data_IF_296489712370
#
_entry.id   IF_296489712370
#
_cell.length_a   1.000
_cell.length_b   1.000
_cell.length_c   1.000
_cell.angle_alpha   90.00
_cell.angle_beta   90.00
_cell.angle_gamma   90.00
#
_symmetry.space_group_name_H-M   'P 1'
#
loop_
_entity.id
_entity.type
_entity.pdbx_description
1 polymer ?
#
# COMPACT_ATOMS: atom_id res chain seq x y z
N UNK A 1 20.63 -17.48 1.23
CA UNK A 1 20.47 -18.54 2.31
C UNK A 1 20.30 -17.72 3.12
N UNK A 2 20.05 -16.88 4.31
CA UNK A 2 18.44 -16.65 4.23
C UNK A 2 18.14 -15.37 5.31
N UNK A 3 18.48 -13.97 4.51
CA UNK A 3 18.23 -12.88 5.95
C UNK A 3 17.01 -12.58 5.89
N UNK A 4 16.01 -13.66 5.56
CA UNK A 4 14.47 -13.51 6.27
C UNK A 4 14.11 -13.55 7.38
N UNK A 5 13.53 -12.34 8.12
CA UNK A 5 13.30 -12.33 9.92
C UNK A 5 12.39 -13.34 9.83
N UNK A 6 12.68 -13.99 11.12
CA UNK A 6 12.16 -14.87 11.35
C UNK A 6 10.05 -14.74 11.75
N UNK A 7 9.37 -15.34 11.15
CA UNK A 7 7.87 -15.14 11.05
C UNK A 7 7.44 -14.57 12.67
N UNK A 8 7.20 -13.29 13.19
CA UNK A 8 7.17 -13.28 14.67
C UNK A 8 5.41 -13.29 14.76
N UNK A 9 5.00 -13.79 14.88
CA UNK A 9 3.76 -14.28 14.85
C UNK A 9 2.76 -15.21 13.29
N UNK A 10 2.43 -16.52 14.01
CA UNK A 10 1.12 -17.26 12.74
C UNK A 10 0.21 -17.26 14.01
N UNK A 11 -1.10 -16.66 13.22
CA UNK A 11 -2.41 -16.86 13.88
C UNK A 11 -2.64 -17.82 12.44
N UNK A 12 -2.68 -19.24 12.61
CA UNK A 12 -3.54 -20.26 12.22
C UNK A 12 -5.48 -20.49 12.18
N UNK A 13 -6.04 -19.42 11.60
CA UNK A 13 -7.26 -19.59 11.73
C UNK A 13 -7.83 -20.03 10.75
N UNK A 14 -8.13 -21.47 10.15
CA UNK A 14 -9.27 -22.53 9.17
C UNK A 14 -9.49 -23.34 9.35
N UNK A 15 -10.19 -24.04 9.89
CA UNK A 15 -10.60 -25.38 10.56
C UNK A 15 -11.10 -26.71 8.90
N UNK A 16 -11.78 -25.56 8.11
CA UNK A 16 -11.78 -26.63 6.73
C UNK A 16 -11.02 -25.98 5.38
N UNK A 17 -11.43 -26.34 4.32
CA UNK A 17 -11.58 -25.64 2.87
C UNK A 17 -11.96 -24.03 2.63
N UNK A 18 -12.87 -24.05 3.12
CA UNK A 18 -13.84 -22.71 3.06
C UNK A 18 -12.85 -21.84 3.63
N UNK A 19 -12.21 -21.82 5.41
CA UNK A 19 -11.66 -20.94 5.76
C UNK A 19 -10.44 -20.33 5.08
N UNK A 20 -9.78 -21.94 4.32
CA UNK A 20 -8.49 -21.54 3.76
C UNK A 20 -8.68 -20.97 2.46
N UNK A 21 -9.64 -21.03 1.77
CA UNK A 21 -9.81 -19.98 0.68
C UNK A 21 -9.86 -19.08 0.99
N UNK A 22 -10.74 -18.36 1.96
CA UNK A 22 -10.90 -17.46 2.57
C UNK A 22 -9.65 -16.26 3.06
N UNK A 23 -8.67 -16.80 3.43
CA UNK A 23 -7.43 -16.35 3.95
C UNK A 23 -6.97 -15.28 2.45
N UNK A 24 -5.98 -14.28 2.72
CA UNK A 24 -5.19 -13.52 2.52
C UNK A 24 -3.63 -13.83 2.90
N UNK A 25 -2.62 -14.12 1.96
CA UNK A 25 -1.52 -14.43 2.50
C UNK A 25 -0.47 -12.81 2.11
N UNK A 26 -0.37 -12.08 3.47
CA UNK A 26 0.05 -10.64 2.65
C UNK A 26 1.81 -10.75 2.99
N UNK A 27 2.95 -10.37 2.09
CA UNK A 27 3.92 -10.08 2.37
C UNK A 27 4.41 -8.34 2.37
N UNK A 28 5.00 -8.02 3.41
CA UNK A 28 5.48 -6.91 3.25
C UNK A 28 6.81 -6.54 3.26
N UNK A 29 7.27 -6.03 1.98
CA UNK A 29 9.00 -6.26 2.31
C UNK A 29 9.11 -4.37 3.09
N UNK A 30 10.17 -4.77 3.46
CA UNK A 30 11.06 -3.27 4.42
C UNK A 30 12.55 -3.51 4.03
N UNK A 31 12.78 -2.49 3.00
CA UNK A 31 14.17 -2.48 2.76
C UNK A 31 14.82 -1.18 3.23
N UNK A 32 15.98 -0.55 3.07
CA UNK A 32 16.55 0.80 2.86
C UNK A 32 16.02 1.63 1.80
N UNK A 33 15.74 2.95 1.53
CA UNK A 33 15.40 3.94 0.17
C UNK A 33 16.63 3.67 -0.52
N UNK A 34 16.63 3.34 -1.60
CA UNK A 34 18.07 3.52 -2.82
C UNK A 34 17.89 5.01 -2.92
N UNK A 35 18.76 5.44 -2.36
CA UNK A 35 18.79 6.74 -2.53
C UNK A 35 20.52 6.77 -3.84
N UNK A 36 21.31 5.36 -4.13
CA UNK A 36 22.42 5.99 -5.40
C UNK A 36 21.56 6.15 -6.53
N UNK A 37 20.14 5.88 -6.44
CA UNK A 37 19.93 5.19 -8.39
C UNK A 37 19.59 7.07 -8.49
N UNK A 38 19.04 7.61 -7.58
CA UNK A 38 19.15 9.46 -8.24
C UNK A 38 17.75 9.64 -8.75
N UNK A 39 16.91 8.87 -7.96
CA UNK A 39 15.41 8.54 -8.72
C UNK A 39 15.46 7.74 -9.51
N UNK A 40 16.28 7.21 -10.46
CA UNK A 40 15.97 5.98 -11.57
C UNK A 40 15.11 4.64 -10.94
N UNK A 41 14.16 4.37 -11.55
CA UNK A 41 13.14 3.59 -10.97
C UNK A 41 13.94 2.00 -11.46
N UNK A 42 14.60 2.29 -12.63
CA UNK A 42 15.15 0.64 -13.27
C UNK A 42 16.22 0.37 -11.89
N UNK A 43 16.94 0.90 -11.60
CA UNK A 43 18.11 0.45 -10.50
C UNK A 43 17.16 -0.42 -9.66
N UNK A 44 16.06 -0.17 -8.96
CA UNK A 44 15.34 -0.81 -8.11
C UNK A 44 14.83 -2.40 -8.40
N UNK A 45 14.31 -2.14 -9.73
CA UNK A 45 13.39 -3.09 -10.33
C UNK A 45 14.15 -5.27 -9.73
N UNK A 46 15.60 -4.59 -10.21
CA UNK A 46 16.47 -6.09 -9.87
C UNK A 46 15.92 -6.80 -8.36
N UNK A 47 16.09 -5.55 -7.57
CA UNK A 47 15.72 -6.25 -6.15
C UNK A 47 14.37 -6.38 -5.56
N UNK A 48 13.06 -6.02 -6.23
CA UNK A 48 11.91 -6.17 -6.54
C UNK A 48 11.55 -7.39 -6.50
N UNK A 49 12.30 -7.69 -8.30
CA UNK A 49 11.97 -8.91 -8.56
C UNK A 49 12.42 -10.33 -7.50
N UNK A 50 13.76 -10.12 -6.81
CA UNK A 50 14.41 -11.15 -5.75
C UNK A 50 13.01 -11.41 -4.72
N UNK A 51 12.65 -10.28 -4.60
CA UNK A 51 11.85 -10.03 -3.41
C UNK A 51 10.09 -10.90 -3.38
N UNK A 52 9.59 -10.42 -4.53
CA UNK A 52 8.75 -11.02 -5.30
C UNK A 52 9.20 -12.53 -5.55
N UNK A 53 10.10 -13.03 -6.11
CA UNK A 53 10.28 -14.17 -6.02
C UNK A 53 10.33 -15.17 -4.34
N UNK A 54 10.99 -14.47 -3.95
CA UNK A 54 10.69 -15.41 -2.19
C UNK A 54 9.52 -15.48 -2.01
N UNK A 55 9.04 -14.11 -1.61
CA UNK A 55 7.06 -13.46 -1.21
C UNK A 55 6.39 -15.10 -2.31
N UNK A 56 6.64 -15.04 -3.03
CA UNK A 56 5.85 -15.78 -4.46
C UNK A 56 6.03 -17.36 -3.45
N UNK A 57 7.16 -17.73 -3.37
CA UNK A 57 7.57 -18.88 -2.90
C UNK A 57 6.91 -19.16 -1.82
N UNK A 58 6.67 -18.59 -1.34
CA UNK A 58 6.11 -18.35 0.26
C UNK A 58 4.84 -18.38 0.21
N UNK A 59 4.05 -18.23 -1.34
CA UNK A 59 2.41 -18.38 -1.29
C UNK A 59 1.43 -16.81 -0.88
N UNK A 60 2.86 -15.77 -1.03
CA UNK A 60 1.91 -14.75 -0.51
C UNK A 60 0.79 -14.08 -1.78
N UNK A 61 -0.13 -13.98 -1.75
CA UNK A 61 -1.07 -13.24 -2.57
C UNK A 61 -1.05 -12.28 -3.20
N UNK A 62 -0.52 -11.36 -1.86
CA UNK A 62 0.59 -9.75 -2.14
C UNK A 62 1.54 -9.47 -1.48
N UNK A 63 2.23 -8.85 -2.39
CA UNK A 63 3.47 -8.13 -1.75
C UNK A 63 3.52 -6.71 -1.66
N UNK A 64 3.69 -5.79 -0.55
CA UNK A 64 3.69 -4.19 -0.35
C UNK A 64 5.19 -3.82 -0.69
N UNK A 65 5.24 -3.52 -1.09
CA UNK A 65 6.66 -2.94 -1.67
C UNK A 65 6.45 -1.32 -0.45
N UNK A 66 7.57 -0.47 0.06
CA UNK A 66 7.52 0.40 1.23
C UNK A 66 7.19 1.67 0.07
N UNK A 67 6.57 2.81 0.31
CA UNK A 67 6.55 3.75 -0.14
C UNK A 67 8.03 4.41 -0.20
N UNK A 68 8.33 5.37 -1.62
CA UNK A 68 9.53 5.67 -2.26
C UNK A 68 10.60 4.69 -2.34
N UNK A 69 9.73 3.22 -2.80
CA UNK A 69 10.86 2.44 -3.40
C UNK A 69 10.83 2.03 -4.44
N UNK A 70 10.14 3.46 -5.06
CA UNK A 70 10.76 3.21 -6.48
C UNK A 70 11.46 4.72 -6.88
N UNK A 71 11.59 5.21 -6.49
CA UNK A 71 11.96 6.62 -6.87
C UNK A 71 13.01 7.10 -5.63
N UNK A 72 13.21 5.98 -4.66
CA UNK A 72 14.18 6.49 -3.68
C UNK A 72 13.33 8.27 -2.94
N UNK A 73 13.57 8.30 -1.32
CA UNK A 73 13.39 9.05 -0.51
C UNK A 73 14.13 10.77 -0.12
N UNK A 74 14.70 11.14 -0.93
CA UNK A 74 15.19 12.18 -0.83
C UNK A 74 14.79 13.37 -1.64
N UNK A 75 14.69 14.88 -1.54
CA UNK A 75 14.68 15.63 -2.29
C UNK A 75 15.24 15.99 -3.78
N UNK A 76 16.87 15.34 -3.47
CA UNK A 76 17.02 15.08 -4.83
C UNK A 76 16.45 14.26 -6.07
N UNK A 77 16.49 13.05 -5.46
CA UNK A 77 15.59 11.77 -6.03
C UNK A 77 14.19 12.58 -6.59
N UNK A 78 13.13 13.26 -5.77
CA UNK A 78 12.09 13.47 -6.44
C UNK A 78 12.59 14.81 -7.66
N UNK A 79 13.33 15.36 -7.22
CA UNK A 79 13.33 16.75 -8.01
C UNK A 79 14.10 16.04 -9.85
N UNK A 80 14.80 14.72 -9.52
CA UNK A 80 15.38 14.54 -10.59
C UNK A 80 13.76 13.93 -11.58
N UNK A 81 12.45 13.58 -10.74
CA UNK A 81 11.75 12.95 -11.57
C UNK A 81 11.63 13.31 -12.97
N UNK A 82 11.76 14.34 -12.95
CA UNK A 82 11.75 15.14 -14.62
C UNK A 82 12.37 14.27 -15.67
N UNK A 83 12.99 13.06 -15.27
CA UNK A 83 13.41 11.74 -16.01
C UNK A 83 12.32 10.78 -16.34
N UNK A 84 11.40 10.54 -15.08
CA UNK A 84 10.68 10.04 -15.39
C UNK A 84 8.80 10.22 -16.10
N UNK A 85 8.49 8.89 -16.86
CA UNK A 85 6.94 9.66 -17.58
C UNK A 85 6.38 10.07 -16.87
N UNK A 86 5.64 11.34 -17.60
CA UNK A 86 4.70 11.97 -16.60
C UNK A 86 3.37 11.21 -16.62
N UNK A 87 2.43 11.60 -15.19
CA UNK A 87 1.26 10.82 -15.86
C UNK A 87 0.17 12.20 -16.33
N UNK A 88 0.36 11.65 -17.29
CA UNK A 88 -0.77 12.27 -18.47
C UNK A 88 -2.34 12.28 -19.22
N UNK A 89 -2.88 11.07 -18.49
CA UNK A 89 -4.06 10.46 -18.46
C UNK A 89 -3.88 9.13 -17.54
N UNK A 90 -4.94 8.63 -17.33
CA UNK A 90 -5.36 6.91 -17.01
C UNK A 90 -5.25 5.86 -18.24
N UNK A 91 -4.73 6.39 -18.86
CA UNK A 91 -4.63 5.83 -20.39
C UNK A 91 -2.89 5.66 -20.34
N UNK A 92 -2.23 6.60 -19.86
CA UNK A 92 -0.94 6.90 -19.95
C UNK A 92 -0.35 6.59 -18.71
N UNK A 93 0.51 5.10 -18.36
CA UNK A 93 0.81 4.64 -17.53
C UNK A 93 2.01 4.58 -17.43
N UNK A 94 3.50 4.68 -16.76
CA UNK A 94 4.72 5.19 -17.19
C UNK A 94 5.30 3.80 -17.85
N UNK A 95 6.27 4.28 -17.97
CA UNK A 95 6.68 2.68 -19.31
C UNK A 95 7.50 1.72 -18.15
N UNK A 96 8.30 1.76 -16.72
CA UNK A 96 8.46 1.09 -16.71
C UNK A 96 7.47 0.11 -15.78
N UNK A 97 6.26 0.88 -15.58
CA UNK A 97 5.22 -0.26 -15.10
C UNK A 97 4.97 -1.59 -15.62
N UNK A 98 5.31 -1.84 -16.81
CA UNK A 98 5.20 -2.69 -17.67
C UNK A 98 6.22 -4.03 -17.05
N UNK A 99 7.31 -3.37 -16.82
CA UNK A 99 8.43 -4.63 -15.93
C UNK A 99 7.49 -5.31 -15.03
N UNK A 100 7.15 -4.26 -14.42
CA UNK A 100 6.61 -4.70 -12.85
C UNK A 100 5.14 -5.74 -13.13
N UNK A 101 4.20 -5.12 -14.46
CA UNK A 101 3.31 -5.91 -15.30
C UNK A 101 3.56 -7.94 -15.22
N UNK A 102 4.86 -7.70 -16.14
CA UNK A 102 5.66 -8.54 -16.64
C UNK A 102 5.73 -9.43 -15.21
N UNK A 103 6.29 -9.19 -14.06
CA UNK A 103 7.46 -9.57 -12.79
C UNK A 103 5.77 -9.93 -12.01
N UNK A 104 4.41 -9.41 -11.74
CA UNK A 104 3.53 -10.06 -11.49
C UNK A 104 2.50 -11.08 -12.08
N UNK A 105 3.09 -11.15 -13.43
CA UNK A 105 2.02 -12.54 -14.41
C UNK A 105 3.89 -13.84 -13.77
N UNK A 106 4.53 -13.58 -13.97
CA UNK A 106 6.04 -14.08 -13.74
C UNK A 106 5.30 -15.08 -12.78
N UNK A 107 5.46 -14.27 -11.39
CA UNK A 107 5.49 -14.79 -10.04
C UNK A 107 3.66 -15.42 -9.54
N UNK A 108 2.96 -14.80 -10.51
CA UNK A 108 1.47 -14.79 -10.36
C UNK A 108 0.83 -14.27 -9.11
N UNK A 109 1.31 -13.44 -8.63
CA UNK A 109 1.81 -12.80 -7.38
C UNK A 109 1.08 -11.06 -7.34
N UNK A 110 0.25 -10.69 -6.67
CA UNK A 110 -0.33 -9.31 -6.79
C UNK A 110 1.31 -8.38 -6.25
N UNK A 111 1.08 -6.95 -6.35
CA UNK A 111 1.93 -6.40 -6.42
C UNK A 111 1.25 -4.81 -5.33
N UNK A 112 1.46 -4.49 -4.64
CA UNK A 112 1.48 -2.64 -4.17
C UNK A 112 2.62 -2.40 -4.76
N UNK A 113 2.68 -1.76 -5.56
CA UNK A 113 4.53 -1.07 -6.17
C UNK A 113 5.44 -0.46 -5.24
N UNK A 114 4.84 0.01 -3.85
CA UNK A 114 5.21 1.14 -3.52
C UNK A 114 5.49 2.32 -4.51
N UNK A 115 6.17 3.08 -3.91
CA UNK A 115 5.32 4.49 -4.93
C UNK A 115 6.81 5.11 -5.94
N UNK A 116 6.27 6.00 -6.34
CA UNK A 116 7.53 6.48 -7.57
C UNK A 116 6.62 8.08 -7.25
N UNK A 117 7.75 9.19 -7.56
CA UNK A 117 7.23 10.54 -7.40
C UNK A 117 7.60 11.10 -9.12
N UNK A 118 6.22 10.94 -9.33
CA UNK A 118 5.67 11.60 -10.87
C UNK A 118 5.56 12.93 -11.13
N UNK A 119 5.53 13.50 -12.57
CA UNK A 119 4.70 14.35 -12.85
C UNK A 119 3.32 14.25 -13.08
N UNK A 120 2.13 15.46 -13.29
CA UNK A 120 1.13 15.53 -13.66
C UNK A 120 0.82 16.61 -15.15
N UNK A 121 0.95 15.60 -16.65
CA UNK A 121 0.92 16.11 -17.39
C UNK A 121 2.87 16.47 -18.12
N UNK A 122 3.20 16.18 -19.44
CA UNK A 122 4.85 17.14 -20.08
C UNK A 122 5.36 17.92 -19.55
N UNK A 123 4.88 18.91 -18.87
CA UNK A 123 5.60 19.70 -18.73
C UNK A 123 6.77 20.07 -17.34
N UNK A 124 8.01 20.56 -17.86
CA UNK A 124 9.06 20.68 -16.45
C UNK A 124 8.99 21.53 -15.47
N UNK A 125 7.60 22.65 -15.22
CA UNK A 125 6.77 23.34 -14.58
C UNK A 125 5.82 22.49 -14.16
N UNK A 126 5.38 21.11 -13.98
CA UNK A 126 4.21 20.75 -13.96
C UNK A 126 4.50 19.76 -12.45
N UNK A 127 3.43 19.85 -11.71
CA UNK A 127 3.36 19.89 -9.70
C UNK A 127 4.32 18.20 -9.48
N UNK A 128 4.58 18.27 -8.75
CA UNK A 128 4.92 16.62 -8.42
C UNK A 128 4.37 15.51 -7.55
N UNK A 129 4.01 14.50 -8.10
CA UNK A 129 2.99 13.46 -6.99
C UNK A 129 3.67 12.30 -6.70
N UNK A 130 3.15 11.60 -5.30
CA UNK A 130 3.60 10.54 -5.01
C UNK A 130 2.99 9.59 -5.16
N UNK A 131 2.77 8.61 -5.86
CA UNK A 131 1.62 7.54 -6.58
C UNK A 131 2.36 6.26 -6.32
N UNK A 132 1.70 5.14 -5.76
CA UNK A 132 1.26 4.00 -5.99
C UNK A 132 0.37 3.24 -6.61
N UNK A 133 0.79 2.12 -7.40
CA UNK A 133 0.11 1.10 -8.00
C UNK A 133 -0.56 -0.08 -7.35
N UNK A 134 -1.56 -0.63 -7.89
CA UNK A 134 -1.86 -2.06 -6.94
C UNK A 134 -2.70 -2.97 -8.41
N UNK A 135 -1.18 -3.91 -8.71
CA UNK A 135 -1.65 -5.14 -9.90
C UNK A 135 -2.01 -6.30 -9.22
N UNK A 136 -2.78 -6.76 -9.65
CA UNK A 136 -3.22 -8.01 -9.59
C UNK A 136 -2.31 -9.37 -10.24
N UNK A 137 -2.37 -10.64 -9.82
CA UNK A 137 -1.61 -11.69 -10.16
C UNK A 137 -1.57 -11.55 -11.54
N UNK A 138 -2.30 -11.43 -12.85
CA UNK A 138 -2.27 -11.57 -14.19
C UNK A 138 -1.62 -10.05 -14.60
N UNK A 139 -1.31 -9.23 -13.72
CA UNK A 139 -0.19 -8.18 -13.98
C UNK A 139 -1.66 -6.69 -14.92
N UNK A 140 -2.14 -6.99 -13.98
CA UNK A 140 -3.69 -5.86 -14.79
C UNK A 140 -3.47 -4.93 -13.79
N UNK A 141 -3.52 -3.56 -13.81
CA UNK A 141 -3.46 -2.61 -12.72
C UNK A 141 -5.01 -2.70 -12.41
N UNK A 142 -5.00 -2.58 -11.08
CA UNK A 142 -6.75 -2.46 -10.42
C UNK A 142 -6.63 -1.05 -9.77
N UNK A 143 -5.69 -0.84 -9.54
CA UNK A 143 -5.96 0.83 -8.63
C UNK A 143 -4.24 1.43 -9.15
N UNK A 144 -4.59 2.69 -8.51
CA UNK A 144 -3.43 4.02 -8.47
C UNK A 144 -3.98 4.94 -7.41
N UNK A 145 -3.03 5.14 -6.43
CA UNK A 145 -3.46 6.31 -5.72
C UNK A 145 -2.41 7.05 -5.29
N UNK A 146 -2.82 8.55 -5.77
CA UNK A 146 -1.68 9.21 -4.74
C UNK A 146 -2.27 10.14 -3.74
N UNK A 147 -0.74 10.53 -2.93
CA UNK A 147 -0.70 11.08 -1.31
C UNK A 147 -1.66 12.03 -1.66
N UNK A 148 -2.62 12.21 -0.54
CA UNK A 148 -3.36 13.53 -0.22
C UNK A 148 -2.57 13.90 0.92
N UNK A 149 -2.09 13.28 1.83
CA UNK A 149 -1.66 14.30 3.25
C UNK A 149 -0.46 14.27 3.11
N UNK A 150 0.62 14.79 3.03
CA UNK A 150 2.12 14.91 2.95
C UNK A 150 2.61 15.17 4.23
N UNK A 151 3.60 14.54 4.72
CA UNK A 151 4.48 14.49 5.24
C UNK A 151 5.06 15.66 5.59
N UNK A 152 5.42 16.72 6.44
CA UNK A 152 5.99 18.00 6.54
C UNK A 152 7.43 18.10 5.88
N UNK A 153 8.47 17.37 5.37
CA UNK A 153 9.33 17.27 4.82
C UNK A 153 9.05 17.17 3.33
N UNK A 154 8.14 16.80 2.78
CA UNK A 154 7.74 16.36 1.51
C UNK A 154 6.83 17.84 0.64
N UNK A 155 6.22 18.51 1.27
CA UNK A 155 5.29 19.56 0.94
C UNK A 155 6.60 21.31 -0.04
N UNK A 156 7.66 20.97 0.96
CA UNK A 156 8.53 21.34 -0.02
C UNK A 156 8.98 21.58 -1.72
N UNK A 157 8.45 19.83 -2.12
CA UNK A 157 8.73 19.71 -3.44
C UNK A 157 7.55 18.90 -3.65
N UNK A 158 6.78 18.22 -3.25
CA UNK A 158 5.39 17.86 -3.47
C UNK A 158 4.48 18.38 -3.28
N UNK A 159 3.39 18.20 -4.36
CA UNK A 159 1.52 18.63 -4.50
C UNK A 159 1.05 17.70 -3.82
N UNK A 160 0.01 17.92 -2.79
CA UNK A 160 -0.93 16.89 -2.17
C UNK A 160 -2.21 16.62 -3.69
N UNK A 161 -2.41 15.44 -3.64
CA UNK A 161 -3.59 14.92 -4.36
C UNK A 161 -5.10 15.34 -4.03
N UNK A 162 -6.00 16.00 -4.61
CA UNK A 162 -7.44 16.88 -4.32
C UNK A 162 -8.35 15.96 -5.62
N UNK A 163 -9.56 16.72 -4.98
CA UNK A 163 -10.80 16.09 -6.17
C UNK A 163 -10.57 16.60 -7.05
N UNK A 164 -9.77 18.01 -7.32
CA UNK A 164 -9.81 18.23 -8.22
C UNK A 164 -8.66 17.94 -9.04
N UNK A 165 -7.46 17.36 -8.72
CA UNK A 165 -6.68 16.67 -9.50
C UNK A 165 -6.44 15.34 -9.74
N UNK A 166 -7.22 14.59 -8.71
CA UNK A 166 -7.81 13.22 -8.83
C UNK A 166 -9.29 12.97 -8.46
N UNK A 167 -9.80 13.05 -9.33
CA UNK A 167 -11.77 13.25 -8.96
C UNK A 167 -11.86 11.77 -8.77
N UNK A 168 -12.65 11.39 -7.89
CA UNK A 168 -13.16 9.72 -7.89
C UNK A 168 -13.58 8.74 -9.02
N UNK A 169 -14.20 9.82 -10.00
CA UNK A 169 -14.28 9.18 -11.25
C UNK A 169 -13.53 8.95 -12.03
N UNK A 170 -12.08 9.29 -12.09
CA UNK A 170 -11.42 9.10 -12.68
C UNK A 170 -10.03 8.62 -12.06
N UNK A 171 -9.96 8.17 -10.41
CA UNK A 171 -9.03 7.20 -10.03
C UNK A 171 -9.79 7.26 -8.49
N UNK A 172 -10.37 5.66 -9.13
CA UNK A 172 -11.35 5.43 -8.02
C UNK A 172 -11.16 4.66 -6.47
N UNK A 173 -11.08 5.03 -5.50
CA UNK A 173 -10.39 5.13 -3.98
C UNK A 173 -10.39 3.79 -3.51
N UNK A 174 -11.25 2.46 -4.36
CA UNK A 174 -11.26 1.37 -4.36
C UNK A 174 -11.31 0.40 -5.38
N UNK A 175 -10.83 -0.81 -5.41
CA UNK A 175 -10.82 -1.43 -6.44
C UNK A 175 -10.96 -2.84 -6.22
N UNK A 176 -11.51 -4.06 -7.28
CA UNK A 176 -11.63 -5.27 -6.77
C UNK A 176 -10.13 -6.03 -6.92
N UNK A 177 -9.76 -7.17 -6.55
CA UNK A 177 -8.61 -8.35 -6.53
C UNK A 177 -9.28 -9.78 -6.10
N UNK A 178 -8.57 -10.47 -7.19
CA UNK A 178 -9.38 -11.93 -6.67
C UNK A 178 -7.68 -12.60 -6.08
N UNK A 179 -7.57 -13.73 -4.75
CA UNK A 179 -6.29 -13.86 -4.29
C UNK A 179 -6.06 -15.70 -4.72
N UNK A 180 -4.72 -15.61 -4.92
CA UNK A 180 -4.81 -17.39 -5.70
C UNK A 180 -5.92 -18.47 -5.09
N UNK A 181 -6.27 -17.97 -3.80
CA UNK A 181 -7.44 -19.28 -3.50
C UNK A 181 -8.31 -18.99 -4.37
N UNK A 182 -9.01 -17.52 -4.52
CA UNK A 182 -10.27 -17.35 -5.42
C UNK A 182 -11.37 -16.45 -4.31
N UNK A 183 -10.94 -16.00 -3.50
CA UNK A 183 -11.61 -14.97 -2.49
C UNK A 183 -11.29 -13.77 -3.30
N UNK A 184 -12.61 -13.34 -3.61
CA UNK A 184 -12.84 -11.72 -4.26
C UNK A 184 -12.92 -10.55 -3.28
N UNK A 185 -12.02 -9.97 -2.96
CA UNK A 185 -12.10 -8.89 -2.00
C UNK A 185 -11.97 -7.56 -2.68
N UNK A 186 -12.65 -6.29 -1.97
CA UNK A 186 -12.23 -4.43 -2.13
C UNK A 186 -11.32 -4.53 -1.42
N UNK A 187 -10.31 -3.69 -1.76
CA UNK A 187 -9.30 -3.46 -1.45
C UNK A 187 -8.98 -1.83 -2.12
N UNK A 188 -8.48 -0.92 -1.03
CA UNK A 188 -7.76 0.16 -1.09
C UNK A 188 -6.66 0.96 -0.80
N UNK A 189 -5.67 1.50 -1.26
CA UNK A 189 -4.32 2.01 -0.89
C UNK A 189 -4.56 3.41 -0.43
N UNK A 190 -3.95 3.49 0.62
CA UNK A 190 -3.49 4.82 1.52
C UNK A 190 -2.16 5.05 1.22
N UNK A 191 -1.09 5.97 2.02
CA UNK A 191 0.06 5.87 2.01
C UNK A 191 0.72 6.84 3.23
N UNK A 192 1.44 6.14 4.07
CA UNK A 192 2.59 6.54 5.19
C UNK A 192 1.47 7.90 6.02
N UNK A 193 1.42 8.83 5.97
CA UNK A 193 1.08 9.98 6.43
C UNK A 193 -0.21 9.96 6.40
N UNK A 194 -1.05 9.68 5.61
CA UNK A 194 -2.08 9.44 5.47
C UNK A 194 -3.18 8.33 6.38
N UNK A 195 -2.04 7.87 7.20
CA UNK A 195 -2.38 7.01 8.43
C UNK A 195 -3.33 7.80 9.89
N UNK A 196 -2.43 9.02 9.55
CA UNK A 196 -2.62 10.06 11.06
C UNK A 196 -3.97 10.89 10.75
N UNK A 197 -4.63 10.41 9.95
CA UNK A 197 -5.98 10.84 9.95
C UNK A 197 -7.26 9.90 9.29
N UNK A 198 -7.83 10.15 9.98
CA UNK A 198 -9.52 9.18 10.34
C UNK A 198 -10.03 9.78 8.90
N UNK A 199 -10.13 10.86 8.36
CA UNK A 199 -10.58 11.08 7.39
C UNK A 199 -10.38 10.59 6.15
N UNK A 200 -8.64 10.11 5.94
CA UNK A 200 -8.85 9.31 4.69
C UNK A 200 -9.37 8.08 4.38
N UNK A 201 -9.66 7.35 5.84
CA UNK A 201 -10.45 6.51 5.64
C UNK A 201 -11.76 6.39 5.47
N UNK A 202 -12.21 7.34 6.46
CA UNK A 202 -13.91 7.37 6.61
C UNK A 202 -14.29 8.06 4.80
N UNK A 203 -13.52 8.38 3.46
CA UNK A 203 -13.87 8.83 1.99
C UNK A 203 -14.02 7.46 1.67
N UNK A 204 -13.42 6.60 1.92
CA UNK A 204 -13.48 5.25 1.48
C UNK A 204 -14.93 4.30 1.33
N UNK A 205 -15.33 4.63 2.42
CA UNK A 205 -16.72 4.12 2.94
C UNK A 205 -18.18 4.28 1.94
N UNK A 206 -19.32 4.27 1.71
CA UNK A 206 -20.37 4.48 1.31
C UNK A 206 -21.37 3.92 2.12
N UNK A 207 -22.69 4.86 1.90
CA UNK A 207 -23.36 4.15 2.85
C UNK A 207 -24.46 3.15 2.40
N UNK A 208 -25.18 2.54 3.29
CA UNK A 208 -26.13 1.58 3.02
C UNK A 208 -27.21 1.86 2.00
N UNK A 209 -27.68 1.15 0.95
CA UNK A 209 -28.59 1.24 0.14
C UNK A 209 -27.96 2.05 -1.44
N UNK A 210 -27.06 2.12 -1.59
CA UNK A 210 -26.45 2.19 -2.59
C UNK A 210 -25.60 0.72 -3.06
N UNK A 211 -26.18 0.63 -4.17
CA UNK A 211 -26.10 -0.79 -4.96
C UNK A 211 -24.70 -1.50 -5.40
N UNK A 212 -23.92 -2.16 -5.08
CA UNK A 212 -23.57 -3.38 -5.61
C UNK A 212 -22.54 -4.42 -4.18
N UNK A 213 -23.11 -5.31 -4.10
CA UNK A 213 -22.17 -6.30 -3.95
C UNK A 213 -21.22 -6.52 -4.80
N UNK A 214 -19.72 -6.45 -4.48
CA UNK A 214 -19.04 -6.25 -5.37
C UNK A 214 -17.63 -7.49 -4.49
N UNK A 215 -17.73 -7.18 -3.33
CA UNK A 215 -16.64 -8.39 -2.32
C UNK A 215 -17.96 -9.31 -2.34
N UNK A 216 -16.58 -10.48 -2.29
CA UNK A 216 -17.40 -11.30 -1.17
C UNK A 216 -17.83 -11.57 0.29
N UNK A 217 -16.89 -10.13 0.92
CA UNK A 217 -17.37 -10.40 2.16
C UNK A 217 -18.93 -9.07 2.21
N UNK A 218 -18.98 -8.25 1.87
CA UNK A 218 -19.84 -7.69 1.18
C UNK A 218 -21.58 -8.19 2.18
N UNK A 219 -22.43 -7.35 3.05
CA UNK A 219 -23.43 -7.57 3.60
C UNK A 219 -24.86 -6.89 3.05
N UNK A 220 -25.77 -7.17 2.86
CA UNK A 220 -26.98 -6.56 2.43
C UNK A 220 -27.21 -5.55 3.47
N UNK A 221 -27.46 -4.14 2.71
CA UNK A 221 -27.69 -3.20 3.56
C UNK A 221 -27.03 -2.39 4.48
N UNK A 222 -25.97 -2.83 4.42
CA UNK A 222 -24.27 -2.05 5.29
C UNK A 222 -23.59 -1.53 4.52
N UNK A 223 -22.88 -0.44 5.70
CA UNK A 223 -21.73 0.49 4.99
C UNK A 223 -21.30 -0.08 4.06
N UNK A 224 -20.79 -0.02 2.81
CA UNK A 224 -19.25 -0.55 1.82
C UNK A 224 -18.29 -0.09 2.06
N UNK A 225 -17.09 -0.99 2.26
CA UNK A 225 -15.83 -0.35 2.00
C UNK A 225 -14.85 -0.94 2.01
N UNK A 226 -13.50 -0.77 2.07
CA UNK A 226 -12.61 -1.77 1.56
C UNK A 226 -12.44 -2.76 2.63
N UNK A 227 -12.24 -4.27 2.48
CA UNK A 227 -12.06 -5.10 3.40
C UNK A 227 -10.33 -5.49 3.56
N UNK A 228 -9.42 -4.73 2.57
CA UNK A 228 -8.16 -4.26 2.97
C UNK A 228 -7.50 -3.37 2.49
N UNK A 229 -6.96 -2.33 3.54
CA UNK A 229 -6.45 -0.77 3.46
C UNK A 229 -4.34 -1.27 3.07
N UNK A 230 -3.96 -1.24 2.09
CA UNK A 230 -2.82 -1.03 1.51
C UNK A 230 -1.69 0.28 1.94
N UNK A 231 -1.28 0.35 2.89
CA UNK A 231 -0.28 1.57 3.37
C UNK A 231 0.80 1.22 2.72
N UNK A 232 1.56 1.41 1.79
CA UNK A 232 2.81 1.44 1.90
C UNK A 232 3.71 3.09 2.45
N UNK A 233 4.48 2.48 3.13
CA UNK A 233 5.03 3.40 3.78
C UNK A 233 7.17 3.54 4.07
N UNK A 234 7.08 5.23 4.33
CA UNK A 234 8.66 5.09 4.24
C UNK A 234 8.62 6.14 5.90
N UNK A 235 8.88 5.64 7.05
CA UNK A 235 9.01 6.26 7.87
C UNK A 235 10.15 5.66 8.75
N UNK A 236 10.62 6.77 9.24
CA UNK A 236 11.97 6.81 10.13
C UNK A 236 11.64 6.29 11.16
N UNK A 237 12.66 5.69 11.95
CA UNK A 237 12.64 5.73 13.62
C UNK A 237 12.93 6.97 13.83
N UNK A 238 13.45 7.86 13.31
CA UNK A 238 13.59 9.24 13.98
C UNK A 238 12.72 10.65 13.51
N UNK A 239 11.71 10.17 12.91
CA UNK A 239 10.89 11.14 12.45
C UNK A 239 10.10 12.21 13.37
N UNK A 240 10.43 11.91 14.36
CA UNK A 240 9.73 12.99 15.81
C UNK A 240 10.56 13.67 16.46
N UNK A 241 11.84 13.56 16.10
CA UNK A 241 13.58 14.13 16.24
C UNK A 241 14.04 13.68 17.56
N UNK A 242 15.03 13.83 18.09
CA UNK A 242 15.96 14.04 18.58
C UNK A 242 15.14 14.29 20.54
N UNK A 243 14.28 15.22 20.63
CA UNK A 243 13.15 15.98 21.64
C UNK A 243 12.28 14.45 22.07
N UNK A 244 12.06 14.06 21.02
CA UNK A 244 11.27 13.03 21.11
C UNK A 244 11.57 11.66 21.54
N UNK A 245 12.17 11.33 21.06
CA UNK A 245 13.53 10.20 21.35
C UNK A 245 14.01 10.38 22.71
N UNK A 246 14.35 11.24 23.13
CA UNK A 246 14.84 11.28 24.60
C UNK A 246 13.46 10.86 25.45
N UNK A 247 12.15 11.03 25.30
CA UNK A 247 11.23 10.37 26.01
C UNK A 247 11.21 8.55 25.60
N UNK A 248 10.98 8.70 24.65
CA UNK A 248 10.70 7.07 23.73
C UNK A 248 11.78 6.68 22.72
N UNK A 249 12.40 6.46 22.70
CA UNK A 249 13.20 5.48 21.36
C UNK A 249 12.35 4.76 21.13
N UNK A 250 11.63 4.17 20.89
CA UNK A 250 10.76 3.87 20.30
C UNK A 250 9.47 4.45 19.64
N UNK A 251 9.17 5.50 20.25
CA UNK A 251 8.17 6.22 19.49
C UNK A 251 7.16 6.40 18.47
N UNK A 252 7.61 6.29 17.22
CA UNK A 252 8.07 5.73 16.03
C UNK A 252 7.41 4.57 15.28
N UNK A 253 7.99 3.28 16.57
CA UNK A 253 7.06 2.28 16.17
C UNK A 253 5.71 2.47 17.06
N UNK A 254 5.90 2.62 18.41
CA UNK A 254 4.39 2.65 18.81
C UNK A 254 3.51 3.83 18.82
N UNK A 255 3.72 4.65 17.76
CA UNK A 255 2.76 5.61 16.92
C UNK A 255 2.20 4.84 15.76
N UNK A 256 2.84 3.86 14.91
CA UNK A 256 2.64 3.08 13.86
C UNK A 256 1.33 1.92 14.61
N UNK A 257 1.58 1.27 15.44
CA UNK A 257 1.35 0.21 15.82
C UNK A 257 -0.16 0.73 17.21
N UNK A 258 0.12 2.00 17.28
CA UNK A 258 -1.53 2.32 17.76
C UNK A 258 -2.31 3.01 16.92
N UNK A 259 -1.40 3.61 15.74
CA UNK A 259 -2.50 4.18 14.67
C UNK A 259 -3.18 2.98 13.97
N UNK A 260 -1.88 1.82 13.66
CA UNK A 260 -2.71 1.03 12.44
C UNK A 260 -4.17 0.14 13.54
N UNK A 261 -3.53 -0.38 14.56
CA UNK A 261 -4.94 -0.96 15.25
C UNK A 261 -5.95 0.32 15.22
N UNK A 262 -5.99 1.64 15.77
CA UNK A 262 -7.33 2.46 15.94
C UNK A 262 -8.05 2.50 14.84
N UNK A 263 -6.93 2.77 13.59
CA UNK A 263 -7.99 2.37 12.18
C UNK A 263 -8.40 1.52 11.31
N UNK A 264 -7.72 0.03 12.08
CA UNK A 264 -8.75 -1.09 12.01
C UNK A 264 -10.06 -1.38 12.35
N UNK A 265 -9.84 -0.35 14.17
CA UNK A 265 -10.96 -0.58 14.65
C UNK A 265 -12.20 0.29 14.47
N UNK A 266 -11.60 1.66 13.96
CA UNK A 266 -12.65 2.77 13.60
C UNK A 266 -13.11 2.04 12.20
N UNK A 267 -12.75 1.34 11.41
CA UNK A 267 -13.26 1.19 9.76
C UNK A 267 -13.84 -0.72 9.81
N UNK A 268 -13.88 -1.12 10.77
CA UNK A 268 -14.14 -2.68 11.40
C UNK A 268 -13.95 -3.85 10.56
N UNK A 269 -12.70 -3.24 10.34
CA UNK A 269 -11.70 -4.17 9.84
C UNK A 269 -11.42 -5.48 10.82
N UNK A 270 -11.85 -5.64 11.86
CA UNK A 270 -12.32 -6.80 12.77
C UNK A 270 -13.32 -7.64 12.79
N UNK A 271 -13.48 -8.15 11.42
CA UNK A 271 -14.85 -8.85 11.23
C UNK A 271 -14.77 -9.85 12.16
N UNK A 272 -15.98 -9.90 13.25
CA UNK A 272 -15.96 -11.85 13.73
C UNK A 272 -16.82 -12.65 13.57
N UNK A 273 -16.42 -13.20 12.44
CA UNK A 273 -15.67 -14.52 11.74
C UNK A 273 -14.53 -15.03 12.14
N UNK A 274 -13.64 -14.41 12.86
CA UNK A 274 -12.35 -14.96 13.22
C UNK A 274 -13.39 -15.55 14.82
N UNK A 275 -13.55 -17.07 14.73
CA UNK A 275 -13.58 -17.37 16.55
C UNK A 275 -12.98 -16.68 17.28
N UNK A 276 -13.27 -16.27 18.27
CA UNK A 276 -12.85 -15.40 19.56
C UNK A 276 -11.33 -16.40 20.01
N UNK A 277 -10.45 -15.43 20.11
CA UNK A 277 -9.61 -16.17 20.88
C UNK A 277 -10.15 -16.21 22.24
N UNK A 278 -10.15 -17.21 22.75
CA UNK A 278 -10.08 -17.61 24.59
C UNK A 278 -8.82 -17.48 24.76
N UNK A 279 -8.61 -16.53 25.70
CA UNK A 279 -7.07 -16.38 26.33
C UNK A 279 -6.44 -15.39 25.91
N UNK A 280 -6.72 -14.15 26.02
CA UNK A 280 -5.63 -12.81 26.06
C UNK A 280 -5.14 -13.32 27.68
N UNK A 281 -3.90 -13.84 27.22
CA UNK A 281 -2.22 -14.06 27.91
C UNK A 281 -1.51 -13.70 27.43
N UNK A 282 -0.85 -12.59 27.58
CA UNK A 282 0.85 -12.50 27.39
C UNK A 282 1.25 -11.66 26.71
N UNK A 283 2.19 -10.50 27.28
CA UNK A 283 2.42 -9.70 27.07
C UNK A 283 4.21 -10.18 26.58
N UNK A 284 4.19 -9.76 25.11
CA UNK A 284 5.87 -9.89 24.93
C UNK A 284 6.77 -8.74 24.45
#
# INVERSE_FOLDING_TARGET
MSDLLPIVGEFSHGFDTEDERMRIHVALAQVQPNEAAHGNVYDVLPRMKQLLCSASELGADVVVFPEYFLTGSSHEAWRQSHTHDPLDSFSDVPVWLEDIRCMAREFGTAIVTGSAVLRHANKRASPLYNTTYFLDARGDIKGAYTKRNLWHAERAVLTPATDVSHPKDEYPPVFMFETRRGLRVRASMLMCWDLMFPESFRRLFVPPGCDQQLSELDKPNEWTGPDIVFAPTCWYADDSGTEAQVWNKDCEAACLDAICVARAMENECFDHRIPRPVDWVGQV
#
